data_IF_456616523678
#
_entry.id   IF_456616523678
#
_cell.length_a   1.000
_cell.length_b   1.000
_cell.length_c   1.000
_cell.angle_alpha   90.00
_cell.angle_beta   90.00
_cell.angle_gamma   90.00
#
_symmetry.space_group_name_H-M   'P 1'
#
loop_
_entity.id
_entity.type
_entity.pdbx_description
1 polymer ?
#
# COMPACT_ATOMS: atom_id res chain seq x y z
N UNK A 1 -5.14 16.52 -11.30
CA UNK A 1 -4.27 16.90 -10.82
C UNK A 1 -2.77 17.70 -11.31
N UNK A 2 -2.80 18.99 -10.96
CA UNK A 2 -1.59 19.25 -11.68
C UNK A 2 -0.40 18.72 -10.91
N UNK A 3 0.63 18.78 -11.67
CA UNK A 3 1.76 17.68 -11.59
C UNK A 3 2.74 18.42 -10.71
N UNK A 4 2.99 18.10 -9.47
CA UNK A 4 4.08 18.54 -8.40
C UNK A 4 5.21 19.26 -9.17
N UNK A 5 5.66 18.34 -10.39
CA UNK A 5 7.17 18.91 -10.81
C UNK A 5 7.02 18.19 -12.52
N UNK A 6 7.89 18.90 -13.82
CA UNK A 6 7.64 18.34 -14.91
C UNK A 6 9.43 18.04 -15.39
N UNK A 7 9.49 16.97 -15.10
CA UNK A 7 11.43 16.75 -15.71
C UNK A 7 11.30 17.15 -17.11
N UNK A 8 12.39 17.99 -17.28
CA UNK A 8 13.00 19.11 -18.23
C UNK A 8 13.26 17.61 -19.78
N UNK A 9 13.56 16.14 -19.37
CA UNK A 9 14.10 15.43 -19.99
C UNK A 9 13.17 14.45 -20.13
N UNK A 10 12.67 13.66 -21.62
CA UNK A 10 11.78 12.43 -21.36
C UNK A 10 12.84 11.51 -20.33
N UNK A 11 11.53 10.58 -19.59
CA UNK A 11 11.34 9.24 -18.93
C UNK A 11 12.53 8.63 -19.59
N UNK A 12 12.39 8.20 -21.20
CA UNK A 12 13.09 7.34 -22.03
C UNK A 12 14.78 6.96 -21.56
N UNK A 13 14.88 8.64 -21.02
CA UNK A 13 16.65 8.71 -20.80
C UNK A 13 16.95 8.22 -19.31
N UNK A 14 16.16 8.36 -18.62
CA UNK A 14 16.49 7.82 -16.97
C UNK A 14 16.51 5.70 -16.92
N UNK A 15 15.45 5.15 -18.23
CA UNK A 15 15.40 3.75 -18.50
C UNK A 15 16.50 3.20 -18.60
N UNK A 16 18.37 3.75 -19.03
CA UNK A 16 18.91 3.15 -19.76
C UNK A 16 20.09 2.48 -18.75
N UNK A 17 20.42 2.56 -17.16
CA UNK A 17 20.82 1.63 -16.11
C UNK A 17 21.22 0.56 -17.27
N UNK A 18 22.54 0.48 -17.59
CA UNK A 18 22.85 -1.49 -17.26
C UNK A 18 23.07 -2.37 -16.57
N UNK A 19 22.56 -2.08 -15.59
CA UNK A 19 22.97 -2.89 -14.24
C UNK A 19 24.45 -3.46 -13.77
N UNK A 20 25.52 -2.25 -13.90
CA UNK A 20 26.54 -2.68 -13.83
C UNK A 20 26.97 -2.69 -12.07
N UNK A 21 28.00 -3.36 -11.80
CA UNK A 21 28.88 -3.65 -10.38
C UNK A 21 28.99 -1.94 -9.65
N UNK A 22 28.30 -1.79 -8.73
CA UNK A 22 28.50 -0.12 -8.07
C UNK A 22 27.77 1.10 -8.41
N UNK A 23 26.73 1.07 -9.58
CA UNK A 23 26.37 2.16 -10.57
C UNK A 23 25.36 2.35 -9.89
N UNK A 24 24.81 2.11 -8.38
CA UNK A 24 24.25 3.07 -7.31
C UNK A 24 25.02 3.30 -6.04
N UNK A 25 26.40 3.27 -5.95
CA UNK A 25 27.34 3.62 -4.66
C UNK A 25 27.16 5.09 -4.14
N UNK A 26 26.57 6.14 -5.07
CA UNK A 26 26.55 7.33 -4.25
C UNK A 26 25.15 7.71 -4.10
N UNK A 27 24.23 6.38 -4.19
CA UNK A 27 22.19 6.32 -3.48
C UNK A 27 22.75 5.88 -2.30
N UNK A 28 21.37 6.32 -1.74
CA UNK A 28 20.68 5.97 0.15
C UNK A 28 19.41 5.85 -0.41
N UNK A 29 19.32 4.46 0.03
CA UNK A 29 17.92 3.82 -1.00
C UNK A 29 17.06 3.41 0.91
N UNK A 30 16.01 3.98 1.45
CA UNK A 30 15.08 3.08 2.21
C UNK A 30 14.55 1.99 2.08
N UNK A 31 14.79 1.33 3.09
CA UNK A 31 13.61 -0.28 2.46
C UNK A 31 12.58 -0.27 3.53
N UNK A 32 11.27 -0.03 3.15
CA UNK A 32 9.96 0.09 4.24
C UNK A 32 9.74 -1.42 4.43
N UNK A 33 10.04 -1.85 6.06
CA UNK A 33 9.95 -2.99 6.65
C UNK A 33 8.46 -3.01 6.60
N UNK A 34 7.52 -2.29 7.26
CA UNK A 34 5.88 -2.51 7.04
C UNK A 34 5.40 -3.44 5.82
N UNK A 35 6.18 -2.98 4.82
CA UNK A 35 5.56 -3.94 3.57
C UNK A 35 6.21 -5.51 3.47
N UNK A 36 6.97 -5.63 4.14
CA UNK A 36 7.86 -7.22 4.44
C UNK A 36 7.41 -7.93 5.55
N UNK A 37 6.24 -7.24 6.69
CA UNK A 37 6.20 -7.70 7.85
C UNK A 37 5.65 -9.44 7.79
N UNK A 38 6.27 -10.37 8.03
CA UNK A 38 5.28 -11.86 8.15
C UNK A 38 4.00 -11.54 9.05
N UNK A 39 4.56 -11.07 10.37
CA UNK A 39 3.64 -11.68 11.58
C UNK A 39 2.80 -12.83 11.96
N UNK A 40 4.07 -13.89 12.17
CA UNK A 40 3.33 -15.16 12.56
C UNK A 40 3.31 -16.13 11.14
N UNK A 41 2.79 -15.18 9.88
CA UNK A 41 1.79 -16.06 8.78
C UNK A 41 2.96 -16.93 8.10
N UNK A 42 2.62 -18.05 8.03
CA UNK A 42 3.66 -19.19 7.07
C UNK A 42 3.77 -18.54 5.57
N UNK A 43 2.12 -18.13 5.24
CA UNK A 43 1.71 -17.62 3.87
C UNK A 43 2.53 -16.40 3.76
N UNK A 44 2.89 -15.89 4.19
CA UNK A 44 4.28 -14.56 3.76
C UNK A 44 5.89 -14.81 4.47
N UNK A 45 6.27 -15.73 5.12
CA UNK A 45 7.50 -16.06 5.36
C UNK A 45 8.65 -16.20 4.32
N UNK A 46 7.95 -17.20 2.96
CA UNK A 46 9.11 -17.12 2.13
C UNK A 46 9.26 -15.99 1.46
N UNK A 47 8.09 -15.20 0.90
CA UNK A 47 8.54 -13.95 -0.02
C UNK A 47 9.12 -12.72 1.18
N UNK A 48 9.16 -12.78 2.04
CA UNK A 48 8.96 -11.41 3.11
C UNK A 48 10.40 -12.18 3.34
N UNK A 49 11.20 -13.28 3.53
CA UNK A 49 12.34 -14.25 3.69
C UNK A 49 13.22 -13.76 2.35
N UNK A 50 12.82 -14.11 0.78
CA UNK A 50 13.11 -13.69 -0.02
C UNK A 50 13.61 -12.47 -0.37
N UNK A 51 12.75 -11.60 -0.18
CA UNK A 51 13.27 -9.82 -0.74
C UNK A 51 13.84 -9.63 0.36
N UNK A 52 14.13 -10.11 1.78
CA UNK A 52 15.10 -9.35 2.19
C UNK A 52 16.10 -9.46 1.99
N UNK A 53 16.87 -11.17 1.30
CA UNK A 53 18.02 -10.97 0.21
C UNK A 53 17.94 -10.61 -0.76
N UNK A 54 17.35 -10.55 -1.35
CA UNK A 54 17.40 -9.73 -2.84
C UNK A 54 17.49 -8.12 -2.63
N UNK A 55 16.93 -7.51 -1.56
CA UNK A 55 17.41 -6.38 -1.52
C UNK A 55 19.14 -6.52 -1.14
N UNK A 56 19.40 -6.88 -0.05
CA UNK A 56 20.62 -6.80 0.55
C UNK A 56 21.16 -7.27 -0.82
N UNK A 57 21.48 -8.36 -1.42
CA UNK A 57 22.27 -8.57 -2.02
C UNK A 57 22.67 -8.10 -3.54
N UNK A 58 21.22 -7.40 -4.11
CA UNK A 58 21.52 -6.77 -5.58
C UNK A 58 21.34 -5.54 -5.04
N UNK A 59 20.74 -4.49 -4.02
CA UNK A 59 20.59 -3.37 -4.09
C UNK A 59 21.73 -2.69 -3.15
N UNK A 60 22.02 -3.39 -2.35
CA UNK A 60 23.81 -3.17 -1.50
C UNK A 60 24.95 -4.00 -2.03
N UNK A 61 24.72 -5.30 -2.29
CA UNK A 61 26.03 -5.77 -2.29
C UNK A 61 26.30 -5.30 -3.67
N UNK A 62 25.66 -5.91 -5.16
CA UNK A 62 26.02 -5.89 -6.37
C UNK A 62 25.92 -4.56 -6.74
N UNK A 63 24.99 -3.67 -7.03
CA UNK A 63 24.70 -2.43 -6.89
C UNK A 63 25.19 -1.02 -6.26
N UNK A 64 25.79 -1.66 -5.04
CA UNK A 64 26.75 -0.51 -3.97
C UNK A 64 25.67 0.49 -3.14
N UNK A 65 24.23 0.39 -3.58
CA UNK A 65 23.39 1.64 -2.58
C UNK A 65 23.82 1.24 -1.38
N UNK A 66 24.07 2.28 -0.74
CA UNK A 66 23.93 2.26 1.02
C UNK A 66 22.24 2.26 1.35
N UNK A 67 22.20 1.13 2.03
CA UNK A 67 20.86 0.55 2.67
C UNK A 67 20.57 1.26 3.90
N UNK A 68 19.52 2.02 3.80
CA UNK A 68 18.85 2.12 5.40
C UNK A 68 17.23 1.77 5.59
N UNK A 69 17.26 1.24 6.56
CA UNK A 69 15.69 0.43 6.74
C UNK A 69 14.78 1.07 7.99
N UNK A 70 13.19 1.32 7.94
CA UNK A 70 12.47 1.95 9.31
C UNK A 70 12.42 0.68 9.83
N UNK A 71 11.90 0.90 11.03
CA UNK A 71 11.84 0.06 12.30
C UNK A 71 10.23 0.15 12.25
N UNK A 72 9.83 -1.37 12.79
CA UNK A 72 8.53 -1.68 13.53
C UNK A 72 8.52 -2.86 14.28
N UNK A 73 7.49 -2.84 15.56
CA UNK A 73 7.87 -3.54 16.28
C UNK A 73 7.40 -5.00 16.03
N UNK A 74 6.98 -5.29 14.76
CA UNK A 74 7.51 -6.90 13.99
C UNK A 74 8.14 -7.51 13.33
N UNK A 75 9.43 -5.92 13.36
CA UNK A 75 10.36 -6.08 12.59
C UNK A 75 11.59 -6.43 13.35
N UNK A 76 12.35 -7.38 12.90
CA UNK A 76 13.86 -7.43 13.79
C UNK A 76 14.77 -6.37 13.11
N UNK A 77 15.33 -5.94 13.69
CA UNK A 77 16.70 -4.65 12.97
C UNK A 77 17.61 -5.91 12.52
N UNK A 78 17.98 -5.43 10.91
CA UNK A 78 19.01 -6.12 10.55
C UNK A 78 20.17 -5.54 10.62
N UNK A 79 20.97 -6.41 11.82
CA UNK A 79 22.00 -5.76 12.06
C UNK A 79 23.25 -5.23 11.75
N UNK A 80 23.22 -5.42 9.83
CA UNK A 80 23.86 -5.27 9.27
C UNK A 80 23.10 -3.69 8.16
N UNK A 81 22.32 -3.39 8.27
CA UNK A 81 21.65 -2.44 7.94
C UNK A 81 21.51 -0.90 8.72
N UNK A 82 21.68 0.23 8.17
CA UNK A 82 21.48 1.13 9.27
C UNK A 82 19.85 1.52 9.57
N UNK A 83 19.29 1.99 11.06
CA UNK A 83 18.34 2.28 10.67
C UNK A 83 17.71 3.96 10.75
N UNK A 84 16.91 3.93 10.13
CA UNK A 84 15.93 5.07 9.95
C UNK A 84 15.58 5.78 11.56
N UNK A 85 16.69 7.30 11.74
CA UNK A 85 16.31 7.96 12.64
C UNK A 85 14.62 8.11 12.63
N UNK A 86 13.80 9.08 11.74
CA UNK A 86 12.56 9.30 11.61
C UNK A 86 12.35 8.11 10.73
N UNK A 87 11.51 7.01 11.12
CA UNK A 87 10.83 6.22 9.96
C UNK A 87 9.15 6.41 10.13
N UNK A 88 8.30 5.55 9.37
CA UNK A 88 7.66 5.98 8.89
C UNK A 88 6.07 5.85 10.62
N UNK A 89 6.28 5.40 11.37
CA UNK A 89 5.64 5.47 12.53
C UNK A 89 5.63 6.54 13.30
N UNK A 90 7.36 7.24 13.56
CA UNK A 90 7.97 8.43 14.12
C UNK A 90 7.03 9.81 13.48
N UNK A 91 6.90 9.72 11.72
CA UNK A 91 6.70 10.56 11.00
C UNK A 91 5.30 10.41 10.98
N UNK A 92 4.43 9.63 10.94
CA UNK A 92 2.78 9.76 11.58
C UNK A 92 2.81 10.03 12.78
N UNK A 93 3.45 9.99 14.19
CA UNK A 93 3.18 9.92 15.14
C UNK A 93 3.49 12.38 15.16
N UNK A 94 4.06 12.18 14.43
CA UNK A 94 4.30 13.85 14.35
C UNK A 94 3.19 14.74 13.26
N UNK A 95 2.88 13.85 12.08
CA UNK A 95 1.89 14.57 11.14
C UNK A 95 0.62 14.19 11.52
N UNK A 96 0.26 12.84 12.10
CA UNK A 96 -1.29 12.76 12.42
C UNK A 96 -2.05 14.05 12.88
N UNK A 97 -1.36 14.40 13.89
CA UNK A 97 -2.10 15.38 14.27
C UNK A 97 -2.34 16.77 14.03
N UNK A 98 -1.56 16.94 13.09
CA UNK A 98 -1.61 17.74 12.06
C UNK A 98 -2.70 18.09 10.95
N UNK A 99 -2.83 16.69 10.32
CA UNK A 99 -3.26 16.27 9.06
C UNK A 99 -4.63 15.57 9.02
N UNK A 100 -4.90 14.72 10.12
CA UNK A 100 -5.61 14.27 10.14
C UNK A 100 -5.99 13.50 11.56
N UNK A 101 -5.95 14.35 12.82
CA UNK A 101 -5.93 13.87 14.12
C UNK A 101 -7.37 13.26 14.96
N UNK A 102 -8.64 13.45 13.11
CA UNK A 102 -9.95 12.42 13.72
C UNK A 102 -9.10 10.37 13.64
N UNK A 103 -8.03 10.35 12.77
CA UNK A 103 -7.29 9.10 12.97
C UNK A 103 -7.44 8.49 14.38
N UNK A 104 -7.08 9.42 15.51
CA UNK A 104 -6.76 8.58 17.13
C UNK A 104 -8.28 8.43 17.21
N UNK A 105 -9.39 8.73 16.51
CA UNK A 105 -10.38 8.62 17.33
C UNK A 105 -11.65 7.96 16.52
N UNK A 106 -11.17 6.88 15.78
CA UNK A 106 -11.28 6.09 15.01
C UNK A 106 -12.14 4.85 15.84
N UNK A 107 -13.20 4.50 15.46
CA UNK A 107 -13.52 2.91 16.03
C UNK A 107 -13.51 1.91 15.30
N UNK A 108 -13.37 0.75 15.86
CA UNK A 108 -13.78 -0.97 14.75
C UNK A 108 -15.08 -0.68 14.69
N UNK A 109 -15.28 -1.92 13.69
CA UNK A 109 -16.91 -2.60 13.51
C UNK A 109 -17.78 -3.03 14.72
N UNK A 110 -16.54 -3.21 15.88
CA UNK A 110 -17.62 -3.89 17.28
C UNK A 110 -17.66 -2.70 17.70
N UNK A 111 -17.17 -1.12 17.49
CA UNK A 111 -17.66 0.15 18.38
C UNK A 111 -16.58 0.19 19.05
N UNK A 112 -15.31 -0.64 19.25
CA UNK A 112 -14.18 -0.14 20.38
C UNK A 112 -13.14 0.69 19.80
N UNK A 113 -12.14 1.31 20.50
CA UNK A 113 -11.40 2.20 20.04
C UNK A 113 -10.28 1.67 18.82
N UNK A 114 -9.83 2.12 17.50
CA UNK A 114 -8.76 1.59 16.98
C UNK A 114 -7.30 1.63 17.94
N UNK A 115 -7.02 2.81 18.35
CA UNK A 115 -6.34 3.18 19.42
C UNK A 115 -6.31 2.88 20.77
N UNK A 116 -6.07 2.05 21.25
CA UNK A 116 -6.55 1.84 22.60
C UNK A 116 -5.73 2.76 23.50
N UNK A 117 -4.38 2.54 22.81
CA UNK A 117 -3.23 3.14 23.96
C UNK A 117 -3.72 4.77 24.11
N UNK A 118 -3.99 5.54 23.17
CA UNK A 118 -4.54 6.80 22.98
C UNK A 118 -5.80 6.96 23.36
N UNK A 119 -6.86 5.89 23.51
CA UNK A 119 -8.00 5.78 24.65
C UNK A 119 -7.31 5.48 26.01
N UNK A 120 -6.72 5.31 26.63
CA UNK A 120 -5.68 4.84 28.03
C UNK A 120 -5.24 6.08 27.84
N UNK A 121 -5.04 6.93 27.37
CA UNK A 121 -3.81 8.40 28.04
C UNK A 121 -4.99 9.47 28.30
N UNK A 122 -6.28 9.40 27.61
CA UNK A 122 -7.00 10.79 27.33
C UNK A 122 -7.64 10.06 28.56
N UNK A 123 -8.45 11.56 29.00
CA UNK A 123 -9.83 12.14 30.09
C UNK A 123 -11.07 11.19 28.67
N UNK A 124 -12.10 10.93 29.98
CA UNK A 124 -13.06 10.53 28.72
C UNK A 124 -13.67 11.26 27.84
N UNK A 125 -13.52 11.06 26.45
CA UNK A 125 -13.88 11.75 25.49
C UNK A 125 -14.78 11.07 24.29
N UNK A 126 -15.55 11.74 23.94
CA UNK A 126 -16.37 11.43 22.67
C UNK A 126 -15.53 10.91 21.16
N UNK A 127 -15.77 9.95 20.92
CA UNK A 127 -15.46 9.05 19.84
C UNK A 127 -15.92 9.40 18.43
N UNK A 128 -17.77 9.35 19.05
CA UNK A 128 -18.63 8.85 17.96
C UNK A 128 -19.99 9.68 18.61
N UNK A 129 -21.31 9.87 18.29
CA UNK A 129 -22.47 10.18 18.69
C UNK A 129 -22.60 9.12 19.83
N UNK A 130 -22.59 9.18 21.38
CA UNK A 130 -23.03 8.43 22.42
C UNK A 130 -22.26 7.42 22.81
N UNK A 131 -20.74 7.20 22.03
CA UNK A 131 -19.42 6.65 22.92
C UNK A 131 -18.18 7.46 23.25
N UNK A 132 -17.98 7.34 24.26
CA UNK A 132 -17.22 7.89 25.38
C UNK A 132 -16.26 6.93 25.80
N UNK A 133 -15.04 6.96 25.56
CA UNK A 133 -13.55 6.64 26.19
C UNK A 133 -12.86 7.32 26.47
N UNK A 134 -11.85 7.01 27.03
CA UNK A 134 -10.78 7.50 28.31
C UNK A 134 -10.62 7.10 29.90
N UNK A 135 -9.41 6.57 29.75
CA UNK A 135 -9.46 6.27 31.70
C UNK A 135 -8.11 6.88 31.93
N UNK A 136 -7.15 8.09 31.24
CA UNK A 136 -6.55 8.61 31.29
C UNK A 136 -6.63 10.22 32.14
N UNK A 137 -5.57 10.86 32.16
CA UNK A 137 -5.90 11.83 32.39
C UNK A 137 -5.10 12.92 31.61
N UNK A 138 -4.44 12.98 30.00
CA UNK A 138 -4.44 14.06 29.54
C UNK A 138 -5.22 14.54 28.40
N UNK A 139 -5.58 15.77 28.46
CA UNK A 139 -6.27 16.29 27.52
C UNK A 139 -6.06 15.44 25.65
N UNK A 140 -7.30 15.35 25.05
CA UNK A 140 -6.68 14.88 23.83
C UNK A 140 -5.72 15.37 22.98
N UNK A 141 -5.70 17.08 22.85
CA UNK A 141 -5.00 17.74 22.36
C UNK A 141 -3.32 17.51 23.37
N UNK A 142 -3.34 17.41 24.47
CA UNK A 142 -1.93 17.69 25.18
C UNK A 142 -1.51 16.26 24.57
N UNK A 143 -1.97 15.07 24.78
CA UNK A 143 -1.81 13.93 24.34
C UNK A 143 -1.37 14.12 22.98
N UNK A 144 -1.82 14.77 21.76
CA UNK A 144 -1.35 15.05 20.42
C UNK A 144 0.41 15.52 20.42
N UNK A 145 0.37 16.82 21.36
CA UNK A 145 1.75 17.78 21.33
C UNK A 145 2.74 16.88 21.59
N UNK A 146 2.25 16.24 22.75
CA UNK A 146 3.68 15.30 22.95
C UNK A 146 4.16 13.59 22.70
N UNK A 147 2.85 13.17 21.21
CA UNK A 147 3.42 12.40 20.28
C UNK A 147 4.10 13.40 19.24
N UNK A 148 3.23 14.33 18.72
CA UNK A 148 3.95 15.14 17.62
C UNK A 148 5.69 15.66 18.06
N UNK A 149 5.87 15.40 19.73
CA UNK A 149 7.27 15.85 19.59
C UNK A 149 7.91 14.62 20.32
N UNK A 150 7.47 13.46 19.66
CA UNK A 150 8.22 12.02 20.12
C UNK A 150 8.33 11.96 22.03
N UNK A 151 7.53 12.87 22.60
CA UNK A 151 8.16 12.57 23.85
C UNK A 151 6.80 11.60 24.62
N UNK A 152 5.99 11.02 23.87
CA UNK A 152 5.61 9.98 24.49
C UNK A 152 5.75 8.81 23.41
N UNK A 153 5.90 7.47 23.67
CA UNK A 153 5.84 6.49 23.02
C UNK A 153 4.43 6.06 21.77
N UNK A 154 4.36 6.14 20.13
CA UNK A 154 3.43 6.17 19.79
C UNK A 154 2.42 5.39 19.61
N UNK A 155 0.97 5.16 19.73
CA UNK A 155 0.01 4.12 19.74
C UNK A 155 0.94 2.85 18.73
N UNK A 156 0.84 1.43 19.43
CA UNK A 156 1.68 0.00 19.04
C UNK A 156 1.13 -0.06 17.76
N UNK A 157 -0.57 0.51 17.46
CA UNK A 157 -0.60 0.14 16.08
C UNK A 157 -0.60 1.57 15.11
N UNK A 158 0.44 2.41 15.62
CA UNK A 158 -0.33 3.75 14.40
C UNK A 158 1.08 3.28 13.52
N UNK A 159 0.92 2.45 12.74
CA UNK A 159 1.78 2.20 11.67
C UNK A 159 0.74 2.43 9.88
N UNK A 160 1.69 2.34 8.60
CA UNK A 160 1.40 2.84 7.86
C UNK A 160 0.33 1.72 7.21
N UNK A 161 -0.42 0.41 7.78
CA UNK A 161 -1.32 -0.45 7.50
C UNK A 161 -2.31 -0.19 7.90
N UNK A 162 -2.57 0.58 9.17
CA UNK A 162 -3.74 1.31 9.92
C UNK A 162 -4.49 2.53 9.72
N UNK A 163 -3.48 3.31 9.32
CA UNK A 163 -3.86 4.61 9.36
C UNK A 163 -4.72 4.57 7.37
N UNK A 164 -4.75 3.34 6.67
CA UNK A 164 -5.16 3.73 5.25
C UNK A 164 -6.99 3.86 5.47
N UNK A 165 -7.07 2.72 6.34
CA UNK A 165 -8.84 2.69 6.47
C UNK A 165 -9.29 3.94 6.08
N UNK A 166 -10.56 3.97 4.90
CA UNK A 166 -11.15 5.33 4.23
C UNK A 166 -12.46 4.40 4.00
N UNK A 167 -13.30 5.55 4.34
CA UNK A 167 -14.42 5.73 3.95
C UNK A 167 -14.58 5.87 2.70
N UNK A 168 -15.11 4.49 1.41
CA UNK A 168 -16.06 4.84 0.24
C UNK A 168 -16.04 6.09 -0.34
N UNK A 169 -15.16 6.36 -0.61
CA UNK A 169 -15.62 7.69 -1.87
C UNK A 169 -16.59 7.44 -2.93
N UNK A 170 -17.77 8.54 -3.22
CA UNK A 170 -18.17 8.13 -4.29
C UNK A 170 -17.61 8.89 -5.53
N UNK A 171 -16.53 9.57 -6.06
CA UNK A 171 -15.61 9.80 -6.71
C UNK A 171 -15.68 9.02 -8.01
N UNK A 172 -15.92 7.65 -7.57
CA UNK A 172 -15.47 6.71 -8.75
C UNK A 172 -16.75 6.76 -9.87
N UNK A 173 -17.66 6.95 -9.03
CA UNK A 173 -19.36 7.25 -9.92
C UNK A 173 -18.77 8.92 -10.60
N UNK A 174 -18.33 9.50 -10.41
CA UNK A 174 -17.78 10.47 -11.44
C UNK A 174 -16.84 10.38 -12.43
N UNK A 175 -15.75 9.57 -12.03
CA UNK A 175 -14.33 9.40 -12.32
C UNK A 175 -14.52 8.78 -13.80
N UNK A 176 -15.05 7.73 -13.64
CA UNK A 176 -15.23 6.80 -14.97
C UNK A 176 -16.12 7.63 -15.94
N UNK A 177 -17.15 8.07 -15.52
CA UNK A 177 -18.14 9.30 -17.00
C UNK A 177 -16.73 9.78 -17.30
N UNK A 178 -15.89 10.66 -17.00
CA UNK A 178 -15.39 11.65 -17.30
C UNK A 178 -14.24 11.43 -17.99
N UNK A 179 -13.69 9.98 -17.78
CA UNK A 179 -12.67 9.17 -18.50
C UNK A 179 -13.67 8.39 -19.56
N UNK A 180 -14.69 8.13 -19.62
CA UNK A 180 -15.39 7.49 -20.62
C UNK A 180 -15.91 8.58 -22.10
N UNK A 181 -16.20 9.38 -21.77
CA UNK A 181 -16.18 10.90 -22.47
C UNK A 181 -15.10 11.38 -23.20
N UNK A 182 -14.39 11.68 -21.88
CA UNK A 182 -12.86 12.46 -22.91
C UNK A 182 -12.87 11.03 -23.88
N UNK A 183 -12.49 10.15 -23.52
CA UNK A 183 -12.47 8.95 -24.76
C UNK A 183 -12.48 8.95 -25.38
N UNK A 184 -13.55 9.02 -25.49
CA UNK A 184 -14.93 8.89 -26.87
C UNK A 184 -14.65 10.21 -27.83
N UNK A 185 -14.34 11.02 -27.12
CA UNK A 185 -13.60 12.31 -28.01
C UNK A 185 -12.32 12.40 -28.54
N UNK A 186 -12.04 11.70 -28.09
CA UNK A 186 -9.89 11.30 -29.17
C UNK A 186 -10.51 10.33 -29.38
N UNK A 187 -11.03 9.27 -29.46
CA UNK A 187 -11.64 8.43 -30.83
C UNK A 187 -12.09 9.34 -31.98
N UNK A 188 -12.89 10.11 -31.36
CA UNK A 188 -13.59 10.78 -32.61
C UNK A 188 -12.78 11.45 -33.26
N UNK A 189 -12.52 12.37 -32.43
CA UNK A 189 -10.91 13.40 -33.41
C UNK A 189 -10.30 12.20 -34.41
N UNK A 190 -9.95 10.90 -34.34
CA UNK A 190 -9.36 10.07 -35.09
C UNK A 190 -10.43 9.35 -36.43
N UNK A 191 -11.37 9.70 -35.91
CA UNK A 191 -12.39 9.38 -37.01
C UNK A 191 -13.23 7.92 -36.70
N UNK A 192 -13.04 7.49 -35.35
CA UNK A 192 -13.53 6.64 -34.79
C UNK A 192 -15.24 6.51 -33.76
N UNK A 193 -15.85 6.40 -34.42
CA UNK A 193 -17.25 6.03 -33.14
C UNK A 193 -16.99 5.44 -32.11
N UNK A 194 -16.89 5.93 -30.71
CA UNK A 194 -17.21 5.13 -29.94
C UNK A 194 -18.32 5.33 -28.63
N UNK A 195 -18.98 4.49 -28.63
CA UNK A 195 -20.20 4.75 -27.96
C UNK A 195 -20.53 3.99 -26.59
N UNK A 196 -19.68 3.80 -25.79
CA UNK A 196 -19.02 3.14 -24.46
C UNK A 196 -18.47 4.99 -23.99
N UNK A 197 -19.61 5.66 -23.43
CA UNK A 197 -19.31 7.28 -22.95
C UNK A 197 -20.33 7.25 -21.48
N UNK A 198 -21.00 6.20 -20.98
CA UNK A 198 -21.46 6.63 -19.84
C UNK A 198 -21.95 4.76 -18.96
N UNK A 199 -22.61 5.04 -17.68
CA UNK A 199 -22.77 4.10 -16.85
C UNK A 199 -23.68 3.37 -17.37
N UNK A 200 -24.77 3.59 -17.91
CA UNK A 200 -25.48 2.86 -18.82
C UNK A 200 -25.27 1.86 -19.71
N UNK A 201 -24.53 2.87 -20.97
CA UNK A 201 -23.57 1.55 -21.85
C UNK A 201 -22.26 0.84 -21.32
N UNK A 202 -21.82 1.35 -19.93
CA UNK A 202 -20.78 0.04 -19.13
C UNK A 202 -21.58 -0.89 -18.88
N UNK A 203 -23.00 -0.41 -17.91
CA UNK A 203 -23.27 -1.91 -17.23
C UNK A 203 -23.97 -2.70 -18.07
N UNK A 204 -24.66 -2.42 -19.58
CA UNK A 204 -24.97 -2.87 -20.54
C UNK A 204 -24.24 -3.78 -21.26
N UNK A 205 -22.88 -3.58 -21.37
CA UNK A 205 -21.43 -4.46 -21.64
C UNK A 205 -20.54 -5.12 -21.15
N UNK A 206 -20.80 -4.95 -19.94
CA UNK A 206 -20.13 -5.30 -19.10
C UNK A 206 -20.62 -7.10 -18.87
N UNK A 207 -19.79 -7.86 -18.79
CA UNK A 207 -19.63 -9.07 -18.44
C UNK A 207 -19.54 -9.57 -16.99
N UNK A 208 -20.78 -9.83 -15.98
CA UNK A 208 -20.28 -9.81 -14.48
C UNK A 208 -20.23 -11.19 -14.45
N UNK A 209 -19.19 -11.94 -13.43
CA UNK A 209 -19.22 -12.86 -12.65
C UNK A 209 -20.21 -13.43 -11.98
N UNK A 210 -21.15 -12.79 -11.52
CA UNK A 210 -22.24 -13.13 -10.27
C UNK A 210 -23.52 -11.97 -10.58
N UNK A 211 -24.75 -11.99 -9.45
CA UNK A 211 -25.59 -11.12 -9.60
C UNK A 211 -25.47 -10.43 -8.60
N UNK A 212 -24.61 -10.33 -7.64
CA UNK A 212 -23.81 -9.53 -6.35
C UNK A 212 -22.97 -8.28 -7.22
N UNK A 213 -21.91 -8.64 -8.49
CA UNK A 213 -21.24 -7.85 -9.27
C UNK A 213 -21.92 -6.47 -10.13
N UNK A 214 -23.06 -7.37 -10.26
CA UNK A 214 -24.13 -6.61 -11.63
C UNK A 214 -24.71 -5.54 -10.51
N UNK A 215 -25.21 -5.95 -9.56
CA UNK A 215 -26.01 -4.95 -8.53
C UNK A 215 -24.86 -4.15 -7.87
N UNK A 216 -23.79 -4.52 -7.63
CA UNK A 216 -23.39 -3.58 -7.18
C UNK A 216 -22.93 -1.86 -8.06
N UNK A 217 -22.57 -2.45 -9.21
CA UNK A 217 -22.07 -1.57 -10.47
C UNK A 217 -23.06 -0.87 -11.09
N UNK A 218 -24.64 -1.42 -10.82
CA UNK A 218 -26.19 -0.86 -10.87
C UNK A 218 -25.89 0.41 -9.74
N UNK A 219 -25.50 0.00 -8.34
CA UNK A 219 -25.66 1.22 -7.62
C UNK A 219 -24.53 2.27 -7.37
N UNK A 220 -23.45 2.20 -8.19
CA UNK A 220 -22.57 3.19 -9.12
C UNK A 220 -23.32 3.67 -9.66
N UNK A 221 -23.88 3.26 -11.04
CA UNK A 221 -25.06 4.39 -11.75
C UNK A 221 -26.06 4.75 -10.91
N UNK A 222 -26.76 4.48 -10.18
CA UNK A 222 -27.54 5.39 -9.44
C UNK A 222 -27.19 6.49 -8.89
N UNK A 223 -25.83 6.48 -8.54
CA UNK A 223 -24.99 7.44 -7.32
C UNK A 223 -25.35 8.54 -7.83
N UNK A 224 -25.59 9.93 -7.55
CA UNK A 224 -26.29 11.04 -8.03
C UNK A 224 -25.01 12.03 -6.98
N UNK A 225 -25.03 11.64 -5.83
CA UNK A 225 -24.64 12.82 -4.80
C UNK A 225 -23.19 12.12 -4.71
N UNK A 226 -22.55 13.01 -5.18
CA UNK A 226 -20.83 12.56 -4.81
C UNK A 226 -20.30 12.51 -3.31
N UNK A 227 -20.79 13.22 -2.45
CA UNK A 227 -21.02 12.93 -1.04
C UNK A 227 -21.46 11.49 -0.64
N UNK A 228 -20.94 11.68 0.66
CA UNK A 228 -21.50 10.40 1.51
C UNK A 228 -22.46 10.86 2.40
N UNK A 229 -23.27 10.20 3.25
CA UNK A 229 -24.51 10.52 3.90
C UNK A 229 -23.76 11.99 4.95
N UNK A 230 -24.48 12.97 5.23
CA UNK A 230 -24.58 13.72 6.07
C UNK A 230 -24.43 12.94 7.68
N UNK A 231 -23.49 13.98 8.31
CA UNK A 231 -23.25 12.72 9.76
C UNK A 231 -22.42 12.10 10.19
N UNK A 232 -22.21 11.47 8.55
CA UNK A 232 -21.00 10.30 9.32
C UNK A 232 -19.76 10.60 7.96
N UNK A 233 -18.68 9.69 7.83
CA UNK A 233 -17.55 10.48 7.14
C UNK A 233 -17.42 10.93 6.10
N UNK A 234 -16.63 11.45 5.79
CA UNK A 234 -16.93 12.04 4.09
C UNK A 234 -15.89 11.50 3.50
N UNK A 235 -15.93 10.73 2.46
CA UNK A 235 -14.94 9.40 1.81
C UNK A 235 -14.39 10.70 0.83
N UNK A 236 -14.83 11.49 0.22
CA UNK A 236 -13.69 12.66 -0.81
C UNK A 236 -13.09 13.55 0.23
N UNK A 237 -13.07 13.57 1.43
CA UNK A 237 -12.27 14.74 2.29
C UNK A 237 -11.59 13.93 3.21
N UNK A 238 -11.51 12.72 3.27
CA UNK A 238 -10.39 11.95 3.63
C UNK A 238 -9.46 11.23 3.09
N UNK A 239 -9.64 10.89 1.65
CA UNK A 239 -8.92 10.72 0.74
C UNK A 239 -8.08 11.66 0.54
N UNK A 240 -8.51 12.95 0.25
CA UNK A 240 -7.69 14.39 0.65
C UNK A 240 -6.52 14.25 1.49
N UNK A 241 -7.19 14.71 2.55
CA UNK A 241 -6.10 14.49 3.93
C UNK A 241 -5.10 13.32 3.94
N UNK A 242 -5.48 12.01 3.66
CA UNK A 242 -5.43 10.80 4.10
C UNK A 242 -3.87 11.01 2.39
N UNK A 243 -4.53 11.41 1.39
CA UNK A 243 -3.38 11.61 0.55
C UNK A 243 -2.13 12.67 0.85
N UNK A 244 -2.52 13.68 1.58
CA UNK A 244 -1.57 14.72 1.61
C UNK A 244 -0.30 14.06 3.19
N UNK A 245 -1.65 13.69 4.16
CA UNK A 245 -0.77 13.29 5.43
C UNK A 245 0.25 11.82 4.81
N UNK A 246 -0.27 11.06 4.03
CA UNK A 246 1.03 10.30 3.40
C UNK A 246 2.19 10.60 2.22
N UNK A 247 1.63 11.81 1.53
CA UNK A 247 2.98 12.13 1.22
C UNK A 247 4.19 12.74 1.93
N UNK A 248 3.44 13.96 3.22
CA UNK A 248 4.13 14.27 4.07
C UNK A 248 5.13 13.18 4.77
N UNK A 249 4.17 12.21 5.31
CA UNK A 249 4.95 11.01 5.71
C UNK A 249 6.50 10.63 5.11
N UNK A 250 6.15 10.38 3.53
CA UNK A 250 6.94 10.34 2.58
C UNK A 250 8.18 11.10 2.74
N UNK A 251 7.51 12.32 2.67
CA UNK A 251 8.97 13.49 2.42
C UNK A 251 9.43 13.75 3.51
N UNK A 252 9.14 13.58 4.63
CA UNK A 252 9.68 13.34 6.29
C UNK A 252 10.60 12.38 6.42
N UNK A 253 10.34 10.75 5.92
CA UNK A 253 11.44 9.95 6.41
C UNK A 253 12.37 10.11 5.22
N UNK A 254 12.10 10.52 3.82
CA UNK A 254 13.08 10.80 2.54
C UNK A 254 14.02 11.76 3.59
N UNK A 255 13.52 12.96 3.49
CA UNK A 255 14.43 14.19 3.90
C UNK A 255 15.60 13.73 5.15
N UNK A 256 14.68 13.32 6.24
CA UNK A 256 15.42 13.29 7.89
C UNK A 256 16.04 12.44 7.61
N UNK A 257 16.55 11.36 7.14
CA UNK A 257 16.91 10.17 6.63
C UNK A 257 18.20 10.27 5.28
N UNK A 258 17.73 11.40 4.74
CA UNK A 258 18.92 12.03 3.67
C UNK A 258 19.03 10.87 2.59
N UNK A 259 17.51 10.18 2.20
CA UNK A 259 17.48 9.07 0.88
C UNK A 259 17.05 9.90 -0.28
N UNK A 260 17.46 9.09 -1.26
CA UNK A 260 17.41 9.37 -2.56
C UNK A 260 15.88 8.75 -3.11
N UNK A 261 15.59 7.79 -2.57
CA UNK A 261 14.45 6.66 -3.26
C UNK A 261 13.95 5.95 -1.36
N UNK A 262 13.01 4.84 -1.72
CA UNK A 262 12.52 4.26 -0.85
C UNK A 262 11.85 2.45 -1.83
N UNK A 263 12.09 1.87 -0.96
CA UNK A 263 12.36 0.30 -1.84
C UNK A 263 11.33 -0.14 -0.85
N UNK A 264 10.21 -0.80 -1.49
CA UNK A 264 9.29 -1.69 -0.73
C UNK A 264 8.94 -3.00 -1.14
N UNK A 265 8.64 -3.49 -0.46
CA UNK A 265 7.70 -5.53 -1.09
C UNK A 265 6.22 -5.10 -1.83
N UNK A 266 6.23 -5.08 -2.71
CA UNK A 266 5.08 -5.08 -3.42
C UNK A 266 3.69 -5.70 -2.76
N UNK A 267 3.78 -6.84 -2.39
CA UNK A 267 2.96 -7.59 -1.40
C UNK A 267 3.52 -9.15 -0.74
N UNK A 268 3.37 -8.75 0.82
CA UNK A 268 3.82 -10.20 1.25
C UNK A 268 3.77 -11.53 1.27
N UNK A 269 2.54 -11.83 0.20
CA UNK A 269 1.61 -13.22 0.18
C UNK A 269 1.64 -13.03 -1.02
N UNK A 270 2.09 -14.49 -1.56
CA UNK A 270 1.83 -15.08 -2.83
C UNK A 270 0.28 -14.72 -3.78
N UNK A 271 0.49 -14.54 -5.19
CA UNK A 271 -0.61 -14.57 -5.99
C UNK A 271 -2.07 -15.44 -5.22
N UNK A 272 -2.76 -15.47 -4.92
CA UNK A 272 -4.16 -16.28 -4.02
C UNK A 272 -4.43 -17.07 -5.45
N UNK A 273 -4.88 -18.30 -4.77
CA UNK A 273 -5.77 -19.62 -5.92
C UNK A 273 -6.87 -18.93 -5.48
N UNK A 274 -7.33 -18.95 -6.58
CA UNK A 274 -9.00 -18.59 -7.41
C UNK A 274 -9.62 -19.47 -6.76
N UNK A 275 -10.64 -18.58 -6.48
CA UNK A 275 -12.12 -19.12 -5.27
C UNK A 275 -11.39 -19.80 -4.08
N UNK A 276 -10.33 -19.53 -3.48
CA UNK A 276 -9.78 -19.83 -2.49
C UNK A 276 -10.37 -18.90 -1.46
N UNK A 277 -10.00 -18.60 -0.13
CA UNK A 277 -9.97 -18.19 1.08
C UNK A 277 -8.95 -17.11 1.00
N UNK A 278 -9.19 -15.99 1.39
CA UNK A 278 -8.27 -15.04 2.00
C UNK A 278 -7.69 -15.23 3.00
N UNK A 279 -5.94 -15.12 3.11
CA UNK A 279 -5.25 -15.27 4.36
C UNK A 279 -5.89 -14.45 5.40
N UNK A 280 -5.84 -15.16 6.86
CA UNK A 280 -6.46 -14.53 7.68
C UNK A 280 -5.76 -14.33 8.97
N UNK A 281 -6.13 -13.81 10.03
CA UNK A 281 -5.06 -13.18 10.71
C UNK A 281 -4.19 -11.56 10.41
N UNK A 282 -3.24 -11.47 11.31
CA UNK A 282 -2.78 -9.81 11.27
C UNK A 282 -2.08 -9.15 10.00
N UNK A 283 -1.87 -10.68 8.67
CA UNK A 283 -1.54 -10.50 7.76
C UNK A 283 -2.19 -9.67 6.66
N UNK A 284 -3.81 -9.82 6.84
CA UNK A 284 -4.68 -9.68 6.38
C UNK A 284 -4.95 -7.88 6.55
N UNK A 285 -4.71 -7.43 7.57
CA UNK A 285 -4.42 -5.93 7.33
C UNK A 285 -3.14 -5.20 7.32
N UNK A 286 -2.30 -5.76 7.75
CA UNK A 286 -0.36 -5.64 7.19
C UNK A 286 -0.39 -5.07 5.96
N UNK A 287 -1.09 -6.03 5.00
CA UNK A 287 -0.88 -6.21 3.42
C UNK A 287 -1.78 -4.70 3.07
N UNK A 288 -2.74 -4.05 3.87
CA UNK A 288 -2.49 -2.91 3.15
C UNK A 288 -1.83 -1.70 2.75
N UNK A 289 -0.63 -1.67 3.64
CA UNK A 289 0.44 -1.23 3.20
C UNK A 289 0.96 -0.82 2.03
N UNK A 290 0.13 -2.05 1.15
CA UNK A 290 0.16 -2.17 -0.71
C UNK A 290 -0.68 -1.08 -1.09
N UNK A 291 -1.34 -0.25 -0.39
CA UNK A 291 -2.64 1.01 -0.75
C UNK A 291 -1.73 2.47 -0.52
N UNK A 292 -0.61 2.04 0.00
CA UNK A 292 0.14 3.55 -0.05
C UNK A 292 0.38 4.25 -1.21
N UNK A 293 1.01 3.84 -1.66
CA UNK A 293 0.94 4.38 -3.27
C UNK A 293 -0.01 5.46 -3.99
N UNK A 294 -1.10 4.38 -3.81
CA UNK A 294 -2.60 4.97 -4.68
C UNK A 294 -3.07 5.77 -3.88
N UNK A 295 -3.19 5.45 -2.66
CA UNK A 295 -3.89 6.67 -1.59
C UNK A 295 -3.04 8.05 -1.76
N UNK A 296 -1.19 7.80 -1.29
CA UNK A 296 -0.67 8.87 -1.75
C UNK A 296 -0.22 9.71 -2.72
N UNK A 297 -0.99 9.19 -3.49
CA UNK A 297 -0.65 9.57 -5.54
C UNK A 297 0.73 9.35 -5.73
N UNK A 298 1.12 8.78 -5.45
CA UNK A 298 2.64 8.30 -5.97
C UNK A 298 2.96 7.97 -6.87
N UNK A 299 3.96 8.00 -8.12
CA UNK A 299 4.46 7.25 -9.12
C UNK A 299 5.48 6.11 -8.17
N UNK A 300 4.86 5.29 -8.78
CA UNK A 300 5.93 3.72 -8.12
C UNK A 300 6.06 2.97 -9.50
N UNK A 301 7.20 2.23 -9.21
CA UNK A 301 7.93 1.37 -10.39
C UNK A 301 7.81 0.17 -9.83
N UNK A 302 7.23 -0.75 -10.53
CA UNK A 302 6.85 -2.42 -10.33
C UNK A 302 8.09 -3.06 -10.51
N UNK A 303 8.97 -3.94 -10.03
CA UNK A 303 10.05 -4.75 -10.85
C UNK A 303 9.73 -6.38 -10.55
N UNK A 304 9.87 -7.16 -11.36
CA UNK A 304 9.75 -8.66 -11.07
C UNK A 304 11.22 -8.77 -10.02
N UNK A 305 11.60 -9.08 -8.30
CA UNK A 305 12.19 -9.44 -7.92
C UNK A 305 12.77 -10.83 -7.69
N UNK A 306 11.99 -12.23 -7.82
CA UNK A 306 12.23 -13.29 -7.94
C UNK A 306 10.99 -14.33 -7.89
N UNK A 307 11.36 -15.34 -6.96
CA UNK A 307 10.20 -16.79 -7.22
C UNK A 307 10.26 -16.95 -5.91
N UNK A 308 9.08 -17.85 -5.22
CA UNK A 308 9.39 -18.63 -4.05
C UNK A 308 8.17 -20.05 -4.32
N UNK A 309 9.09 -20.95 -4.37
CA UNK A 309 8.70 -22.38 -4.36
C UNK A 309 7.70 -22.95 -3.65
N UNK A 310 7.59 -22.45 -2.66
CA UNK A 310 6.42 -22.69 -1.52
C UNK A 310 5.36 -22.23 -1.05
N UNK A 311 4.42 -22.19 -0.94
CA UNK A 311 3.18 -21.47 -0.89
C UNK A 311 2.65 -22.35 0.10
N UNK A 312 1.60 -21.20 1.30
CA UNK A 312 0.80 -21.86 2.50
C UNK A 312 -0.60 -21.36 1.94
N UNK A 313 -1.13 -21.73 1.30
CA UNK A 313 -2.14 -21.65 1.00
C UNK A 313 -3.93 -21.80 1.91
N UNK A 314 -4.66 -20.65 2.18
CA UNK A 314 -5.37 -21.00 3.40
C UNK A 314 -6.75 -21.47 2.90
N UNK A 315 -7.56 -21.83 3.64
CA UNK A 315 -8.17 -22.91 3.53
C UNK A 315 -10.08 -22.63 3.99
N UNK A 316 -10.82 -22.56 3.85
CA UNK A 316 -11.93 -22.50 4.47
C UNK A 316 -12.35 -23.52 5.19
N UNK A 317 -12.91 -22.95 6.63
CA UNK A 317 -13.29 -23.72 7.51
C UNK A 317 -15.21 -24.02 7.88
N UNK A 318 -15.88 -24.22 8.61
CA UNK A 318 -16.97 -23.89 8.98
C UNK A 318 -17.11 -22.90 10.32
N UNK A 319 -17.83 -21.86 10.50
CA UNK A 319 -17.48 -20.98 11.53
C UNK A 319 -17.87 -22.17 13.19
N UNK A 320 -18.29 -21.81 14.22
CA UNK A 320 -17.94 -22.62 15.39
C UNK A 320 -19.83 -22.73 15.09
N UNK A 321 -20.73 -22.00 15.19
CA UNK A 321 -21.95 -22.13 14.78
C UNK A 321 -22.43 -23.00 13.60
N UNK A 322 -21.97 -22.82 12.63
CA UNK A 322 -21.75 -24.06 11.19
C UNK A 322 -22.58 -23.13 10.41
N UNK A 323 -22.73 -22.06 10.64
CA UNK A 323 -23.89 -20.87 9.82
C UNK A 323 -22.89 -20.02 8.90
N UNK A 324 -21.47 -20.27 8.24
CA UNK A 324 -20.65 -19.21 7.59
C UNK A 324 -19.33 -20.28 6.99
N UNK A 325 -18.99 -19.92 5.99
CA UNK A 325 -17.55 -20.56 5.85
C UNK A 325 -16.35 -18.82 6.24
N UNK A 326 -15.52 -19.72 6.77
CA UNK A 326 -14.36 -18.78 7.23
C UNK A 326 -13.46 -19.10 6.74
N UNK A 327 -12.26 -18.14 6.60
CA UNK A 327 -10.67 -18.51 5.82
C UNK A 327 -10.01 -18.61 7.30
N UNK A 328 -9.17 -19.80 7.29
CA UNK A 328 -8.22 -20.56 8.31
C UNK A 328 -6.89 -20.82 7.73
N UNK A 329 -5.64 -20.11 8.09
CA UNK A 329 -3.90 -20.21 8.00
C UNK A 329 -3.92 -21.47 7.80
N UNK A 330 -3.12 -22.06 6.82
CA UNK A 330 -2.41 -23.44 6.53
C UNK A 330 -0.78 -23.26 6.94
N UNK A 331 -0.71 -24.24 7.72
CA UNK A 331 0.74 -24.67 7.87
C UNK A 331 1.05 -25.73 7.09
N UNK A 332 0.47 -25.96 5.94
CA UNK A 332 0.68 -27.27 4.72
C UNK A 332 1.55 -26.41 3.62
N UNK A 333 2.53 -27.00 3.66
CA UNK A 333 3.42 -25.75 2.05
C UNK A 333 2.81 -27.07 1.07
N UNK A 334 2.83 -25.49 -0.18
CA UNK A 334 2.41 -26.30 -1.62
C UNK A 334 3.42 -26.12 -2.36
N UNK A 335 4.15 -27.30 -2.45
CA UNK A 335 5.30 -27.28 -3.47
C UNK A 335 4.93 -26.98 -4.86
N UNK A 336 5.51 -25.25 -5.34
CA UNK A 336 5.53 -25.69 -6.84
C UNK A 336 6.72 -25.58 -7.84
N UNK A 337 6.43 -25.74 -9.13
CA UNK A 337 7.26 -26.40 -9.83
C UNK A 337 7.98 -24.97 -10.55
N UNK A 338 9.11 -25.24 -10.99
CA UNK A 338 9.71 -23.92 -11.57
C UNK A 338 9.37 -23.35 -12.24
N UNK A 339 9.28 -21.57 -12.58
CA UNK A 339 10.14 -20.75 -11.20
C UNK A 339 9.74 -20.78 -10.17
N UNK A 340 8.58 -20.86 -9.64
CA UNK A 340 7.30 -20.65 -8.45
C UNK A 340 6.59 -19.90 -8.81
N UNK A 341 5.81 -18.93 -7.54
CA UNK A 341 5.08 -17.75 -8.12
C UNK A 341 6.05 -16.44 -7.63
N UNK A 342 5.94 -15.53 -8.44
CA UNK A 342 6.54 -14.05 -8.37
C UNK A 342 6.18 -13.61 -7.34
N UNK A 343 7.28 -12.41 -7.13
CA UNK A 343 7.01 -11.59 -6.00
C UNK A 343 7.99 -10.23 -6.92
N UNK A 344 7.44 -9.30 -6.34
CA UNK A 344 8.58 -7.74 -7.52
C UNK A 344 8.33 -6.78 -6.12
N UNK A 345 9.60 -6.15 -6.26
CA UNK A 345 10.32 -4.85 -5.61
C UNK A 345 9.04 -3.82 -6.14
N UNK A 346 9.23 -2.61 -5.61
CA UNK A 346 8.29 -1.11 -5.66
C UNK A 346 9.36 -0.34 -5.42
N UNK A 347 9.86 0.76 -6.44
CA UNK A 347 10.50 2.15 -6.43
C UNK A 347 9.51 2.67 -6.41
N UNK A 348 9.98 4.17 -5.30
CA UNK A 348 9.37 5.47 -4.99
C UNK A 348 10.42 6.43 -4.36
N UNK A 349 9.51 7.48 -4.74
CA UNK A 349 10.46 8.67 -4.35
C UNK A 349 9.57 9.88 -4.29
N UNK A 350 10.21 10.71 -3.72
CA UNK A 350 9.44 12.40 -3.72
C UNK A 350 8.51 12.22 -5.19
N UNK A 351 7.23 12.95 -4.88
CA UNK A 351 6.83 13.05 -6.08
C UNK A 351 7.20 14.14 -7.21
N UNK A 352 7.46 13.99 -8.24
CA UNK A 352 8.36 14.46 -9.23
C UNK A 352 9.52 13.69 -9.66
N UNK A 353 9.81 13.28 -8.92
CA UNK A 353 11.45 12.65 -9.03
C UNK A 353 11.70 11.26 -9.85
N UNK A 354 10.64 10.85 -10.99
CA UNK A 354 10.81 9.76 -11.09
C UNK A 354 12.08 9.51 -12.40
N UNK A 355 12.49 10.38 -12.41
CA UNK A 355 13.78 9.58 -13.35
C UNK A 355 14.86 9.15 -11.99
N UNK A 356 14.82 9.59 -10.59
CA UNK A 356 15.47 8.63 -9.99
C UNK A 356 15.07 6.95 -9.70
N UNK A 357 13.51 7.41 -9.63
CA UNK A 357 12.87 5.92 -9.61
C UNK A 357 13.13 5.17 -10.80
N UNK A 358 13.10 5.42 -12.13
CA UNK A 358 13.72 4.92 -13.29
C UNK A 358 15.07 4.61 -13.23
N UNK A 359 15.96 5.03 -13.00
CA UNK A 359 17.39 4.95 -12.99
C UNK A 359 17.71 3.83 -11.79
N UNK A 360 16.94 3.70 -10.30
CA UNK A 360 17.27 2.31 -9.56
C UNK A 360 16.17 1.22 -10.34
N UNK A 361 15.40 1.63 -10.36
CA UNK A 361 14.47 0.06 -10.99
C UNK A 361 15.19 -0.52 -12.32
N UNK A 362 15.95 0.54 -13.25
CA UNK A 362 16.44 -0.06 -14.58
C UNK A 362 17.89 -0.62 -14.09
N UNK A 363 18.41 0.42 -13.06
CA UNK A 363 19.69 -0.97 -12.49
C UNK A 363 19.32 -2.44 -12.11
N UNK A 364 18.33 -2.33 -11.09
CA UNK A 364 17.92 -3.23 -10.45
C UNK A 364 17.38 -4.32 -11.78
N UNK A 365 16.80 -3.73 -12.56
CA UNK A 365 15.86 -5.01 -13.13
C UNK A 365 17.21 -6.01 -14.15
N UNK A 366 18.44 -4.81 -14.91
CA UNK A 366 19.48 -5.30 -15.98
C UNK A 366 20.19 -6.04 -14.98
N UNK A 367 20.36 -5.97 -13.81
CA UNK A 367 21.39 -6.50 -12.90
C UNK A 367 21.23 -7.72 -12.12
N UNK A 368 19.40 -8.35 -12.28
CA UNK A 368 18.98 -8.73 -11.37
C UNK A 368 18.62 -10.10 -12.44
N UNK A 369 17.71 -9.49 -13.59
CA UNK A 369 16.88 -10.55 -14.86
C UNK A 369 16.55 -11.49 -14.23
N UNK A 370 15.46 -10.97 -13.22
CA UNK A 370 14.70 -12.10 -12.45
C UNK A 370 13.39 -12.10 -13.31
N UNK A 371 12.50 -12.05 -14.16
CA UNK A 371 11.78 -12.43 -15.39
C UNK A 371 12.04 -13.26 -16.72
N UNK A 372 11.27 -14.52 -16.28
CA UNK A 372 11.31 -15.64 -16.56
C UNK A 372 9.94 -15.83 -17.56
N UNK A 373 9.77 -15.78 -19.18
CA UNK A 373 8.76 -16.50 -19.65
C UNK A 373 7.98 -17.99 -18.87
N UNK A 374 6.43 -17.05 -18.62
CA UNK A 374 5.54 -18.58 -18.47
C UNK A 374 5.81 -19.68 -19.22
N UNK A 375 6.03 -21.02 -18.47
CA UNK A 375 6.37 -21.93 -19.01
C UNK A 375 5.20 -22.58 -20.02
N UNK A 376 3.98 -22.26 -19.71
CA UNK A 376 2.72 -22.54 -20.22
C UNK A 376 2.62 -22.17 -21.48
N UNK A 377 3.09 -20.44 -21.64
CA UNK A 377 3.00 -19.65 -22.55
C UNK A 377 4.20 -19.40 -23.60
N UNK A 378 4.68 -20.20 -24.03
CA UNK A 378 5.75 -20.93 -25.19
C UNK A 378 5.42 -19.48 -26.44
N UNK A 379 6.60 -19.44 -27.00
CA UNK A 379 7.09 -18.55 -28.43
C UNK A 379 5.52 -18.52 -28.89
N UNK A 380 5.15 -17.59 -29.25
CA UNK A 380 4.16 -16.94 -30.15
C UNK A 380 4.23 -17.63 -31.89
N UNK A 381 3.45 -18.41 -32.45
CA UNK A 381 3.92 -19.43 -33.64
C UNK A 381 3.91 -18.24 -34.53
#
# INVERSE_FOLDING_TARGET
MPRSSVLSTGYAVHAKSLGAKDSLRDMRIGIVRESMLAAGSKAAEPITTAVAREIKSMLGAHLGATLVESGDPLWKPDPEVEQMGIDFRKALARLVPVFMPDLLFRLKADGTPVFPDFAAAIVPTEFAPGKVFGSGTLQPIDYMVELADLRIAPPANLDVSTVQDQILANSFRFHIRQYLSRRAEDWKARGFTERLIDWPALNARSKYWGDDQRSAYKNWEETTDPRNPLGGRQGVDERIMLRELLRRVDMMVILENKLDALVRLHTPLPPAKIGGPDEPGLIARLRNESQYGPNAGLTEILIPAGYVTTAYDAKFALSPDRKKYIAVASDQPTKLAAPGLPFSLVFRAEPGKEDITLKIAAAYEAASKRRVPPPAFGPLP
#
